data_IF_328895170402
#
_entry.id   IF_328895170402
#
_cell.length_a   1.000
_cell.length_b   1.000
_cell.length_c   1.000
_cell.angle_alpha   90.00
_cell.angle_beta   90.00
_cell.angle_gamma   90.00
#
_symmetry.space_group_name_H-M   'P 1'
#
loop_
_entity.id
_entity.type
_entity.pdbx_description
1 polymer ?
#
# COMPACT_ATOMS: atom_id res chain seq x y z
N UNK A 1 -3.56 6.82 -15.90
CA UNK A 1 -2.94 6.01 -14.62
C UNK A 1 -4.10 4.95 -14.76
N UNK A 2 -3.59 3.67 -14.40
CA UNK A 2 -4.40 2.41 -14.08
C UNK A 2 -4.78 2.53 -13.13
N UNK A 3 -5.51 1.91 -12.44
CA UNK A 3 -5.97 1.12 -11.08
C UNK A 3 -6.24 -0.64 -11.22
N UNK A 4 -5.33 -1.23 -10.27
CA UNK A 4 -5.47 -2.24 -10.31
C UNK A 4 -5.96 -3.07 -9.42
N UNK A 5 -7.33 -3.07 -9.10
CA UNK A 5 -8.20 -3.93 -8.09
C UNK A 5 -8.21 -5.21 -7.98
N UNK A 6 -7.32 -6.39 -9.13
CA UNK A 6 -7.62 -7.65 -9.08
C UNK A 6 -7.67 -8.58 -7.47
N UNK A 7 -7.87 -10.20 -7.78
CA UNK A 7 -7.21 -10.43 -6.86
C UNK A 7 -5.62 -10.19 -6.85
N UNK A 8 -5.00 -10.33 -5.36
CA UNK A 8 -3.88 -10.51 -4.50
C UNK A 8 -2.67 -11.30 -5.65
N UNK A 9 -3.40 -12.36 -5.99
CA UNK A 9 -1.68 -13.51 -6.86
C UNK A 9 -1.79 -12.79 -7.97
N UNK A 10 -2.42 -12.00 -9.03
CA UNK A 10 -2.87 -11.44 -10.08
C UNK A 10 -2.11 -10.02 -10.08
N UNK A 11 -2.02 -9.06 -8.63
CA UNK A 11 -1.25 -7.73 -8.68
C UNK A 11 -0.15 -7.79 -9.28
N UNK A 12 1.10 -8.73 -9.59
CA UNK A 12 2.27 -8.31 -9.38
C UNK A 12 2.33 -8.23 -11.43
N UNK A 13 1.65 -9.88 -11.77
CA UNK A 13 1.78 -9.74 -13.76
C UNK A 13 0.78 -8.57 -13.99
N UNK A 14 -0.16 -8.43 -13.56
CA UNK A 14 -0.87 -7.19 -14.22
C UNK A 14 -0.20 -5.69 -14.10
N UNK A 15 0.45 -5.40 -12.91
CA UNK A 15 0.92 -4.59 -12.66
C UNK A 15 2.32 -4.11 -13.92
N UNK A 16 2.88 -5.44 -13.74
CA UNK A 16 4.17 -5.29 -14.44
C UNK A 16 3.66 -5.06 -15.81
N UNK A 17 2.25 -5.85 -16.68
CA UNK A 17 2.10 -5.37 -17.87
C UNK A 17 1.83 -3.89 -18.17
N UNK A 18 1.54 -3.41 -17.38
CA UNK A 18 0.82 -2.12 -17.51
C UNK A 18 2.36 -0.90 -17.38
N UNK A 19 3.08 -1.26 -16.36
CA UNK A 19 4.11 -0.49 -16.85
C UNK A 19 4.98 -0.69 -18.02
N UNK A 20 5.04 -1.70 -18.20
CA UNK A 20 5.98 -2.04 -19.54
C UNK A 20 5.47 -1.70 -20.50
N UNK A 21 3.93 -1.47 -20.64
CA UNK A 21 3.19 -0.37 -21.64
C UNK A 21 3.24 0.89 -21.64
N UNK A 22 4.06 1.37 -20.53
CA UNK A 22 4.20 3.04 -20.38
C UNK A 22 3.07 3.14 -19.40
N UNK A 23 2.09 2.75 -18.83
CA UNK A 23 0.73 2.77 -17.89
C UNK A 23 1.59 3.54 -16.37
N UNK A 24 1.51 4.57 -16.01
CA UNK A 24 1.51 4.87 -14.47
C UNK A 24 0.46 4.03 -13.72
N UNK A 25 0.76 3.20 -12.49
CA UNK A 25 0.04 2.18 -12.09
C UNK A 25 -0.57 2.60 -10.58
N UNK A 26 -1.42 2.58 -9.83
CA UNK A 26 -1.94 2.34 -8.36
C UNK A 26 -2.95 1.44 -7.95
N UNK A 27 -1.79 0.03 -7.69
CA UNK A 27 -2.56 -1.37 -7.51
C UNK A 27 -3.11 -1.35 -6.35
N UNK A 28 -4.24 -2.00 -5.69
CA UNK A 28 -4.68 -2.83 -4.41
C UNK A 28 -3.64 -3.43 -3.84
N UNK A 29 -3.61 -3.05 -2.56
CA UNK A 29 -3.06 -3.99 -1.58
C UNK A 29 -3.30 -5.32 -0.96
N UNK A 30 -2.73 -6.28 -0.52
CA UNK A 30 -0.78 -5.91 -0.74
C UNK A 30 -0.52 -5.85 -2.38
N UNK A 31 0.49 -5.06 -2.39
CA UNK A 31 1.14 -4.65 -3.89
C UNK A 31 1.57 -5.68 -4.94
N UNK A 32 1.74 -6.81 -3.83
CA UNK A 32 2.72 -7.96 -4.71
C UNK A 32 2.57 -9.22 -2.87
N UNK A 33 2.36 -10.25 -3.20
CA UNK A 33 2.51 -11.55 -2.30
C UNK A 33 4.21 -11.34 -2.18
N UNK A 34 5.27 -10.69 -2.48
CA UNK A 34 6.53 -11.01 -1.72
C UNK A 34 7.24 -9.94 -1.79
N UNK A 35 8.28 -9.12 -0.97
CA UNK A 35 9.46 -8.50 -1.58
C UNK A 35 9.86 -8.10 -2.70
N UNK A 36 10.61 -9.22 -3.43
CA UNK A 36 11.13 -9.40 -4.27
C UNK A 36 10.69 -8.92 -5.49
N UNK A 37 8.87 -9.66 -5.54
CA UNK A 37 8.40 -9.15 -6.67
C UNK A 37 7.96 -7.40 -6.26
N UNK A 38 7.85 -6.44 -5.05
CA UNK A 38 7.06 -5.62 -4.88
C UNK A 38 8.66 -4.78 -5.65
N UNK A 39 9.52 -5.13 -5.66
CA UNK A 39 11.42 -4.20 -5.17
C UNK A 39 11.16 -4.47 -7.45
N UNK A 40 10.93 -5.35 -7.90
CA UNK A 40 11.18 -5.76 -9.29
C UNK A 40 10.27 -4.69 -9.96
N UNK A 41 8.95 -4.39 -9.39
CA UNK A 41 8.07 -3.46 -10.20
C UNK A 41 8.73 -1.77 -9.61
N UNK A 42 9.56 -1.90 -8.37
CA UNK A 42 9.44 -0.33 -7.57
C UNK A 42 10.60 -0.25 -9.00
N UNK A 43 11.51 -1.09 -9.56
CA UNK A 43 12.60 -0.88 -10.23
C UNK A 43 12.02 -0.50 -11.57
N UNK A 44 11.44 -1.38 -11.97
CA UNK A 44 10.81 -0.69 -13.48
C UNK A 44 9.82 -0.03 -13.83
N UNK A 45 9.13 0.42 -12.53
CA UNK A 45 8.54 1.64 -12.71
C UNK A 45 9.69 3.35 -12.49
N UNK A 46 10.84 3.21 -11.82
CA UNK A 46 11.95 3.96 -11.47
C UNK A 46 12.36 4.34 -13.45
N UNK A 47 13.18 2.94 -13.65
CA UNK A 47 13.82 2.35 -15.15
C UNK A 47 12.87 3.55 -16.45
N UNK A 48 11.81 3.42 -16.05
CA UNK A 48 10.57 3.76 -17.53
C UNK A 48 10.13 5.18 -16.57
N UNK A 49 10.04 5.98 -15.64
CA UNK A 49 9.68 7.33 -15.31
C UNK A 49 8.26 7.11 -15.36
N UNK A 50 7.77 5.77 -14.80
CA UNK A 50 6.62 6.02 -14.27
C UNK A 50 6.17 5.93 -12.59
N UNK A 51 5.09 6.52 -12.41
CA UNK A 51 4.18 6.59 -11.08
C UNK A 51 3.63 5.17 -10.84
N UNK A 52 4.18 4.55 -9.71
CA UNK A 52 3.93 3.26 -8.96
C UNK A 52 3.52 3.42 -7.66
N UNK A 53 2.32 3.20 -6.81
CA UNK A 53 1.97 3.33 -5.92
C UNK A 53 0.76 2.36 -5.16
N UNK A 54 1.49 1.59 -3.79
CA UNK A 54 0.45 0.31 -3.15
C UNK A 54 -0.70 1.53 -2.69
N UNK A 55 -1.95 0.49 -3.03
CA UNK A 55 -3.64 1.22 -2.37
C UNK A 55 -3.94 1.04 -0.78
N UNK A 56 -3.03 1.82 -0.20
CA UNK A 56 -2.99 1.82 1.13
C UNK A 56 -3.32 3.13 1.67
N UNK A 57 -4.74 3.16 0.98
CA UNK A 57 -6.26 4.55 1.33
C UNK A 57 -5.54 5.15 2.63
N UNK A 58 -5.80 4.57 3.48
CA UNK A 58 -6.28 5.18 4.88
C UNK A 58 -4.80 6.37 5.48
N UNK A 59 -3.21 5.76 4.34
CA UNK A 59 -2.43 6.87 4.73
C UNK A 59 -3.03 8.23 4.14
N UNK A 60 -4.58 8.64 3.05
CA UNK A 60 -4.95 9.27 2.74
C UNK A 60 -6.21 10.06 3.81
N UNK A 61 -6.01 9.98 4.86
CA UNK A 61 -7.05 10.40 5.90
C UNK A 61 -6.78 11.71 6.46
N UNK A 62 -7.27 12.70 6.93
CA UNK A 62 -6.66 14.17 7.28
C UNK A 62 -6.01 13.63 8.73
N UNK A 63 -6.44 12.62 9.48
CA UNK A 63 -5.70 11.79 11.04
C UNK A 63 -4.24 11.99 10.83
N UNK A 64 -3.93 11.01 9.74
CA UNK A 64 -2.55 10.83 9.67
C UNK A 64 -1.67 12.07 9.42
N UNK A 65 -1.91 13.02 8.82
CA UNK A 65 -1.98 14.12 8.54
C UNK A 65 -1.60 15.03 10.04
N UNK A 66 -2.49 15.03 10.50
CA UNK A 66 -2.80 15.33 11.70
C UNK A 66 -1.74 15.26 13.07
N UNK A 67 -1.24 13.56 12.91
CA UNK A 67 -0.36 12.84 13.64
C UNK A 67 0.92 13.08 13.42
N UNK A 68 1.11 13.27 11.94
CA UNK A 68 2.38 13.78 11.89
C UNK A 68 3.18 15.14 11.96
N UNK A 69 1.79 16.08 11.90
CA UNK A 69 2.33 17.23 12.31
C UNK A 69 2.48 17.49 13.98
N UNK A 70 1.62 16.66 14.99
CA UNK A 70 1.96 16.52 16.09
C UNK A 70 3.38 15.92 16.59
N UNK A 71 3.81 14.82 15.70
CA UNK A 71 5.39 14.09 16.26
C UNK A 71 5.96 15.72 15.66
N UNK A 72 6.01 15.98 14.51
CA UNK A 72 6.98 17.34 13.89
C UNK A 72 7.22 18.42 15.01
N UNK A 73 6.16 18.52 15.24
CA UNK A 73 6.07 19.60 16.43
C UNK A 73 5.99 19.53 18.33
N UNK A 74 6.86 18.28 18.27
CA UNK A 74 7.10 17.59 19.16
C UNK A 74 5.58 17.70 20.58
N UNK A 75 4.74 17.60 20.03
CA UNK A 75 3.87 17.94 21.60
C UNK A 75 3.63 16.92 22.23
N UNK A 76 3.88 15.75 21.53
CA UNK A 76 4.07 14.39 22.79
C UNK A 76 5.46 14.15 23.08
N UNK A 77 6.56 14.71 22.98
CA UNK A 77 7.75 14.60 23.45
C UNK A 77 8.37 13.52 22.02
N UNK A 78 9.47 12.91 22.37
CA UNK A 78 9.70 11.73 21.78
C UNK A 78 9.08 10.09 21.80
N UNK A 79 8.76 10.14 20.46
CA UNK A 79 8.04 9.07 20.20
C UNK A 79 8.88 7.50 20.74
N UNK A 80 8.43 6.77 21.81
CA UNK A 80 8.91 6.05 22.27
C UNK A 80 8.58 4.89 21.95
N UNK A 81 7.17 4.48 21.74
CA UNK A 81 6.31 3.52 21.33
C UNK A 81 5.11 3.93 20.29
N UNK A 82 4.51 2.35 19.78
CA UNK A 82 4.01 2.38 18.85
C UNK A 82 2.98 1.18 18.72
N UNK A 83 1.78 1.05 19.44
CA UNK A 83 0.82 -0.08 19.56
C UNK A 83 -0.04 0.02 18.47
N UNK A 84 -0.63 -0.64 17.74
CA UNK A 84 -1.28 -1.14 17.24
C UNK A 84 -2.09 -2.68 16.76
N UNK A 85 -3.80 -2.37 16.85
CA UNK A 85 -4.09 -4.16 17.00
C UNK A 85 -4.93 -3.18 15.78
N UNK A 86 -5.61 -5.05 15.01
CA UNK A 86 -5.99 -4.85 13.69
C UNK A 86 -6.75 -6.32 14.64
N UNK A 87 -7.97 -6.61 14.31
CA UNK A 87 -8.75 -7.82 14.85
C UNK A 87 -10.10 -7.89 13.85
N UNK A 88 -10.64 -8.69 13.38
CA UNK A 88 -11.94 -8.52 12.92
C UNK A 88 -12.59 -9.71 13.66
N UNK A 89 -13.71 -9.74 14.43
CA UNK A 89 -14.77 -11.50 14.39
C UNK A 89 -14.91 -11.56 13.22
N UNK A 90 -14.34 -12.80 12.50
CA UNK A 90 -15.04 -13.46 11.63
C UNK A 90 -16.24 -14.57 12.09
N UNK A 91 -17.66 -14.48 11.10
CA UNK A 91 -18.38 -15.37 12.00
C UNK A 91 -17.46 -16.70 11.84
N UNK A 92 -18.37 -17.26 13.03
CA UNK A 92 -17.65 -18.75 12.88
C UNK A 92 -18.79 -19.40 11.58
N UNK A 93 -17.64 -20.23 10.89
CA UNK A 93 -17.71 -21.16 9.72
C UNK A 93 -19.08 -22.03 9.69
N UNK A 94 -19.43 -22.76 10.95
CA UNK A 94 -20.27 -23.28 10.92
C UNK A 94 -21.73 -22.32 11.68
N UNK A 95 -21.80 -21.21 11.51
CA UNK A 95 -23.24 -20.33 11.75
C UNK A 95 -23.71 -20.29 13.01
N UNK A 96 -23.13 -20.41 14.29
CA UNK A 96 -23.77 -20.66 15.63
C UNK A 96 -23.47 -20.04 16.41
#
# INVERSE_FOLDING_TARGET
IVYVGMLSPQHYDVSKFMLQNGKHVLCEKPLTMNSKLTSDLINLANEKGLFLMEGIWSRCFPLYQRIKDEIQLGIIGDVKQVIVTLGLKKPDPRGL
#
